data_IF_908073640590
#
_entry.id   IF_908073640590
#
_cell.length_a   1.000
_cell.length_b   1.000
_cell.length_c   1.000
_cell.angle_alpha   90.00
_cell.angle_beta   90.00
_cell.angle_gamma   90.00
#
_symmetry.space_group_name_H-M   'P 1'
#
loop_
_entity.id
_entity.type
_entity.pdbx_description
1 polymer ?
#
# COMPACT_ATOMS: atom_id res chain seq x y z
N UNK A 1 42.43 58.22 -0.95
CA UNK A 1 42.18 56.92 -0.60
C UNK A 1 40.89 56.34 -0.37
N UNK A 2 40.48 55.56 -0.92
CA UNK A 2 39.42 54.33 -0.92
C UNK A 2 37.69 54.87 -0.37
N UNK A 3 36.85 54.65 -1.35
CA UNK A 3 35.46 54.79 -0.95
C UNK A 3 35.52 53.71 -0.01
N UNK A 4 33.80 54.24 0.84
CA UNK A 4 33.03 53.34 1.18
C UNK A 4 31.57 53.25 0.65
N UNK A 5 30.73 52.79 -0.06
CA UNK A 5 29.55 52.48 -0.93
C UNK A 5 28.97 51.33 0.43
N UNK A 6 27.90 52.18 1.21
CA UNK A 6 27.20 51.28 2.13
C UNK A 6 26.01 50.28 0.55
N UNK A 7 26.88 48.77 0.80
CA UNK A 7 25.99 48.04 -0.39
C UNK A 7 24.33 47.57 0.72
N UNK A 8 23.43 47.97 0.54
CA UNK A 8 22.14 46.83 1.15
C UNK A 8 22.34 45.54 0.18
N UNK A 9 21.81 44.63 1.33
CA UNK A 9 21.86 43.30 1.01
C UNK A 9 20.61 42.76 0.71
N UNK A 10 19.41 43.14 -0.48
CA UNK A 10 18.51 42.75 -0.32
C UNK A 10 18.05 41.03 -0.33
N UNK A 11 17.71 40.74 0.83
CA UNK A 11 17.47 39.35 0.96
C UNK A 11 16.00 38.69 0.25
N UNK A 12 16.20 38.75 -1.22
CA UNK A 12 14.62 37.95 -2.01
C UNK A 12 14.37 36.45 -1.02
N UNK A 13 13.37 36.48 -0.54
CA UNK A 13 13.44 35.59 0.02
C UNK A 13 12.66 34.49 -0.93
N UNK A 14 12.95 33.71 -1.83
CA UNK A 14 12.34 32.75 -3.04
C UNK A 14 11.67 31.69 -2.25
N UNK A 15 10.30 32.06 -1.60
CA UNK A 15 9.07 31.03 -1.47
C UNK A 15 9.02 30.51 -3.01
N UNK A 16 9.62 29.29 -3.03
CA UNK A 16 9.61 28.60 -4.15
C UNK A 16 8.80 27.20 -3.86
N UNK A 17 7.12 27.41 -4.02
CA UNK A 17 6.46 26.19 -3.44
C UNK A 17 6.82 24.88 -3.81
N UNK A 18 8.00 24.19 -2.80
CA UNK A 18 8.54 22.40 -3.63
C UNK A 18 7.44 21.55 -3.32
N UNK A 19 6.48 21.46 -4.16
CA UNK A 19 5.81 20.14 -4.57
C UNK A 19 6.68 19.60 -4.72
N UNK A 20 7.07 18.58 -4.05
CA UNK A 20 7.82 17.77 -4.02
C UNK A 20 6.61 16.15 -5.04
N UNK A 21 6.57 16.35 -6.15
CA UNK A 21 6.17 15.64 -6.80
C UNK A 21 6.99 14.33 -6.46
N UNK A 22 7.04 13.37 -5.93
CA UNK A 22 7.55 12.00 -6.00
C UNK A 22 7.11 11.50 -6.65
N UNK A 23 8.28 10.64 -7.53
CA UNK A 23 7.80 9.83 -8.57
C UNK A 23 7.24 8.58 -7.93
N UNK A 24 6.49 8.06 -8.37
CA UNK A 24 5.32 6.95 -7.98
C UNK A 24 6.13 5.79 -8.26
N UNK A 25 6.40 4.91 -7.26
CA UNK A 25 7.09 3.74 -7.47
C UNK A 25 5.75 2.82 -8.48
N UNK A 26 6.10 2.18 -9.18
CA UNK A 26 5.38 1.10 -9.51
C UNK A 26 4.94 -0.14 -8.50
N UNK A 27 3.59 -0.42 -8.29
CA UNK A 27 3.18 -1.59 -7.09
C UNK A 27 3.40 -2.81 -8.12
N UNK A 28 4.35 -3.61 -7.26
CA UNK A 28 4.26 -5.04 -7.45
C UNK A 28 4.04 -6.01 -6.44
N UNK A 29 3.17 -7.14 -6.54
CA UNK A 29 3.15 -8.07 -5.51
C UNK A 29 5.03 -8.92 -5.17
N UNK A 30 4.68 -8.36 -3.65
CA UNK A 30 6.01 -8.97 -2.64
C UNK A 30 5.84 -10.10 -2.46
N UNK A 31 6.77 -10.71 -3.48
CA UNK A 31 7.06 -12.36 -4.01
C UNK A 31 7.58 -13.08 -3.18
N UNK A 32 8.90 -12.56 -2.06
CA UNK A 32 9.98 -13.15 -1.41
C UNK A 32 9.14 -13.19 -0.30
N UNK A 33 8.83 -11.90 0.15
CA UNK A 33 7.34 -11.66 1.50
C UNK A 33 5.91 -12.86 1.21
N UNK A 34 5.93 -13.02 0.32
CA UNK A 34 4.50 -13.87 -0.07
C UNK A 34 5.43 -15.27 -0.02
N UNK A 35 6.61 -15.95 0.03
CA UNK A 35 6.79 -17.31 -0.32
C UNK A 35 6.94 -17.62 1.33
N UNK A 36 7.32 -16.43 2.36
CA UNK A 36 7.63 -16.63 3.58
C UNK A 36 6.18 -17.10 4.33
N UNK A 37 5.34 -15.98 4.00
CA UNK A 37 4.17 -16.28 4.54
C UNK A 37 3.67 -17.41 4.20
N UNK A 38 3.45 -17.76 3.16
CA UNK A 38 2.63 -18.95 2.14
C UNK A 38 3.33 -19.97 3.13
N UNK A 39 5.14 -20.34 2.98
CA UNK A 39 5.56 -21.16 3.67
C UNK A 39 5.38 -21.74 5.25
N UNK A 40 5.12 -20.11 5.91
CA UNK A 40 4.81 -20.80 7.62
C UNK A 40 4.10 -21.13 7.75
N UNK A 41 2.53 -21.34 6.83
CA UNK A 41 1.05 -21.77 6.98
C UNK A 41 1.15 -23.36 6.90
N UNK A 42 2.40 -24.01 6.18
CA UNK A 42 2.45 -25.61 5.96
C UNK A 42 4.37 -26.01 6.89
N UNK A 43 4.70 -25.26 7.49
CA UNK A 43 5.69 -25.45 8.15
C UNK A 43 5.33 -25.56 9.92
N UNK A 44 5.68 -27.09 10.22
CA UNK A 44 5.33 -27.69 11.47
C UNK A 44 5.76 -27.46 12.33
N UNK A 45 7.00 -26.66 12.64
CA UNK A 45 7.70 -26.06 13.20
C UNK A 45 7.55 -24.80 13.68
N UNK A 46 6.19 -24.42 14.96
CA UNK A 46 6.15 -23.23 15.62
C UNK A 46 7.06 -22.02 15.27
N UNK A 47 8.06 -22.21 15.92
CA UNK A 47 9.31 -21.48 15.86
C UNK A 47 9.65 -20.88 14.54
N UNK A 48 10.32 -21.98 13.17
CA UNK A 48 10.12 -21.41 12.12
C UNK A 48 9.20 -21.00 11.54
N UNK A 49 8.04 -20.78 11.52
CA UNK A 49 6.91 -20.32 11.16
C UNK A 49 7.20 -18.59 11.40
N UNK A 50 7.17 -18.61 12.84
CA UNK A 50 7.24 -17.36 13.53
C UNK A 50 8.57 -16.46 12.74
N UNK A 51 9.59 -17.49 13.00
CA UNK A 51 10.62 -16.32 12.14
C UNK A 51 10.68 -16.05 10.67
N UNK A 52 9.92 -17.09 10.07
CA UNK A 52 9.97 -16.67 8.88
C UNK A 52 8.34 -15.26 8.53
N UNK A 53 7.46 -15.67 8.99
CA UNK A 53 6.79 -14.55 9.35
C UNK A 53 7.20 -13.02 10.01
N UNK A 54 8.20 -13.30 10.97
CA UNK A 54 8.73 -11.82 10.96
C UNK A 54 10.02 -11.41 10.25
N UNK A 55 10.57 -12.36 9.42
CA UNK A 55 10.97 -12.25 8.49
C UNK A 55 10.48 -11.19 7.04
N UNK A 56 9.15 -12.17 6.92
CA UNK A 56 8.25 -11.17 6.12
C UNK A 56 7.77 -9.80 6.51
N UNK A 57 7.42 -9.94 7.46
CA UNK A 57 7.13 -8.24 8.00
C UNK A 57 8.45 -7.12 7.88
N UNK A 58 9.55 -7.68 7.92
CA UNK A 58 10.72 -6.73 7.91
C UNK A 58 10.91 -6.71 6.46
N UNK A 59 10.48 -7.60 5.64
CA UNK A 59 11.11 -6.95 4.56
C UNK A 59 9.41 -6.31 3.87
N UNK A 60 8.54 -6.42 4.52
CA UNK A 60 6.83 -5.78 3.59
C UNK A 60 7.10 -4.32 4.49
N UNK A 61 7.73 -4.09 5.78
CA UNK A 61 8.04 -2.83 6.09
C UNK A 61 8.96 -1.79 5.15
N UNK A 62 9.84 -2.32 4.78
CA UNK A 62 10.79 -1.30 3.51
C UNK A 62 10.01 -1.71 2.23
N UNK A 63 8.95 -2.18 1.80
CA UNK A 63 8.29 -2.53 0.82
C UNK A 63 7.27 -1.50 0.50
N UNK A 64 6.35 -1.31 2.07
CA UNK A 64 4.93 -0.72 2.18
C UNK A 64 5.94 0.54 3.35
N UNK A 65 6.48 1.76 2.68
CA UNK A 65 6.84 2.57 4.45
C UNK A 65 5.84 3.99 4.00
N UNK A 66 5.21 3.82 5.40
CA UNK A 66 4.74 5.03 5.24
C UNK A 66 4.66 6.43 4.67
N UNK A 67 3.77 6.71 3.93
CA UNK A 67 4.03 7.85 3.31
C UNK A 67 5.00 7.57 1.73
N UNK A 68 5.12 6.55 1.50
CA UNK A 68 5.07 5.81 0.19
C UNK A 68 4.05 6.21 -0.50
N UNK A 69 4.69 6.58 -1.97
CA UNK A 69 3.38 6.48 -2.90
C UNK A 69 3.77 5.90 -4.36
N UNK A 70 2.58 5.18 -4.34
CA UNK A 70 2.19 3.83 -5.43
C UNK A 70 1.11 4.10 -6.49
N UNK A 71 1.77 3.93 -7.89
CA UNK A 71 0.42 3.65 -9.45
C UNK A 71 0.35 2.31 -9.82
N UNK A 72 -0.70 2.85 -10.14
CA UNK A 72 -0.78 1.18 -10.98
C UNK A 72 -0.55 1.63 -12.43
N UNK A 73 0.07 0.44 -13.23
CA UNK A 73 0.97 0.30 -14.15
C UNK A 73 -0.50 0.16 -15.21
N UNK A 74 -0.37 0.39 -16.53
CA UNK A 74 -0.95 -0.28 -17.71
C UNK A 74 -0.97 -1.90 -17.37
N UNK A 75 -0.41 -2.36 -17.34
CA UNK A 75 -0.50 -3.72 -16.94
C UNK A 75 -1.39 -4.56 -16.08
N UNK A 76 -1.47 -3.45 -15.22
CA UNK A 76 -1.66 -4.10 -13.60
C UNK A 76 -2.60 -3.18 -12.67
N UNK A 77 -3.76 -2.67 -13.24
CA UNK A 77 -4.48 -1.65 -12.71
C UNK A 77 -5.10 -2.54 -10.97
N UNK A 78 -6.16 -1.57 -10.82
CA UNK A 78 -6.53 -2.15 -9.71
C UNK A 78 -8.07 -2.49 -9.72
N UNK A 79 -8.62 -3.54 -9.27
CA UNK A 79 -9.97 -4.45 -9.33
C UNK A 79 -10.51 -4.44 -7.87
N UNK A 80 -12.31 -4.06 -7.63
CA UNK A 80 -12.55 -5.02 -6.61
C UNK A 80 -13.39 -5.72 -7.30
N UNK A 81 -13.19 -7.70 -6.34
CA UNK A 81 -13.34 -8.59 -6.31
C UNK A 81 -14.44 -8.80 -5.15
N UNK A 82 -14.83 -10.29 -5.12
CA UNK A 82 -15.70 -10.67 -4.26
C UNK A 82 -15.28 -10.76 -2.70
N UNK A 83 -14.21 -10.72 -2.90
CA UNK A 83 -13.41 -10.58 -1.26
C UNK A 83 -12.71 -9.37 -1.05
N UNK A 84 -13.16 -8.52 -1.51
CA UNK A 84 -12.83 -7.02 -0.91
C UNK A 84 -14.32 -6.65 -0.36
N UNK A 85 -13.76 -6.19 1.07
CA UNK A 85 -14.80 -5.33 1.81
C UNK A 85 -14.94 -3.71 0.94
N UNK A 86 -15.66 -2.57 2.16
CA UNK A 86 -16.06 -1.32 1.86
C UNK A 86 -14.17 -0.85 2.04
N UNK A 87 -14.09 -0.01 1.23
CA UNK A 87 -12.80 0.95 1.10
C UNK A 87 -11.41 0.12 0.59
N UNK A 88 -11.91 -1.54 -0.39
CA UNK A 88 -11.18 -2.28 -0.67
C UNK A 88 -10.76 -2.26 -1.83
N UNK A 89 -9.58 -3.01 -2.22
CA UNK A 89 -9.27 -3.28 -4.19
C UNK A 89 -7.81 -3.94 -3.54
N UNK A 90 -7.88 -4.59 -4.66
CA UNK A 90 -6.50 -5.32 -5.14
C UNK A 90 -6.41 -4.69 -6.10
N UNK A 91 -4.45 -5.65 -6.71
CA UNK A 91 -3.93 -5.37 -7.78
C UNK A 91 -4.46 -6.35 -9.06
N UNK A 92 -4.94 -6.04 -10.27
CA UNK A 92 -5.87 -6.94 -11.31
C UNK A 92 -4.42 -8.18 -11.93
N UNK A 93 -3.30 -7.51 -11.55
CA UNK A 93 -2.66 -8.51 -12.03
C UNK A 93 -2.22 -10.17 -10.89
N UNK A 94 -2.84 -9.81 -9.87
CA UNK A 94 -2.54 -10.40 -8.62
C UNK A 94 -4.35 -10.12 -7.79
N UNK A 95 -5.04 -10.20 -8.43
CA UNK A 95 -6.69 -10.11 -7.99
C UNK A 95 -7.10 -11.86 -7.40
N UNK A 96 -6.54 -12.97 -7.53
CA UNK A 96 -6.65 -14.31 -7.09
C UNK A 96 -5.50 -14.53 -6.45
N UNK A 97 -5.90 -15.67 -5.71
CA UNK A 97 -4.86 -16.34 -4.85
C UNK A 97 -4.10 -17.32 -5.89
N UNK A 98 -2.78 -17.10 -5.75
CA UNK A 98 -2.26 -18.19 -6.90
C UNK A 98 -1.81 -19.40 -6.59
N UNK A 99 -1.43 -20.50 -6.64
CA UNK A 99 -0.95 -21.88 -5.59
C UNK A 99 0.37 -21.43 -5.52
N UNK A 100 0.76 -22.05 -4.21
CA UNK A 100 2.68 -22.21 -3.93
C UNK A 100 2.94 -23.51 -3.85
N UNK A 101 3.59 -24.01 -4.46
CA UNK A 101 4.53 -25.43 -3.93
C UNK A 101 5.63 -24.88 -3.03
N UNK A 102 5.02 -25.10 -1.96
CA UNK A 102 6.58 -25.09 -0.42
C UNK A 102 7.36 -26.58 -0.36
N UNK A 103 8.29 -26.55 1.08
CA UNK A 103 9.33 -27.23 1.32
C UNK A 103 7.99 -28.75 0.97
N UNK A 104 9.16 -29.70 0.71
CA UNK A 104 8.48 -30.86 0.55
C UNK A 104 7.24 -31.45 -0.54
N UNK A 105 6.60 -30.64 -1.26
CA UNK A 105 6.12 -30.56 -2.23
C UNK A 105 4.50 -30.47 -1.87
N UNK A 106 4.39 -29.43 -0.27
CA UNK A 106 2.97 -29.41 0.30
C UNK A 106 2.63 -28.02 -0.58
N UNK A 107 1.42 -28.18 -1.21
CA UNK A 107 0.53 -27.17 -1.80
C UNK A 107 -0.13 -26.31 -0.85
N UNK A 108 -0.21 -24.81 -0.94
CA UNK A 108 -0.35 -23.88 -0.39
C UNK A 108 -0.67 -22.89 -1.28
N UNK A 109 -1.66 -22.11 -1.00
CA UNK A 109 -1.53 -20.36 -1.77
C UNK A 109 -0.87 -19.54 -1.11
N UNK A 110 -0.61 -18.32 -2.23
CA UNK A 110 0.00 -17.36 -1.34
C UNK A 110 -1.11 -15.63 -1.01
N UNK A 111 -0.51 -15.24 0.13
CA UNK A 111 -1.58 -14.66 0.73
C UNK A 111 -2.24 -13.21 -0.66
N UNK A 112 -3.30 -13.24 -0.07
CA UNK A 112 -4.61 -12.20 -1.21
C UNK A 112 -3.50 -10.74 -0.29
N UNK A 113 -3.10 -9.98 -1.51
CA UNK A 113 -2.72 -8.32 -1.58
C UNK A 113 -3.89 -7.66 -1.44
N UNK A 114 -4.09 -7.12 -0.38
CA UNK A 114 -5.51 -5.64 -0.20
C UNK A 114 -4.73 -4.44 0.01
N UNK A 115 -5.27 -3.48 -0.41
CA UNK A 115 -5.11 -2.36 -0.73
C UNK A 115 -6.40 -1.50 0.27
N UNK A 116 -6.74 -1.04 1.37
CA UNK A 116 -7.55 -0.65 2.21
C UNK A 116 -7.36 0.91 2.20
N UNK A 117 -8.53 1.54 1.71
CA UNK A 117 -8.22 2.90 1.71
C UNK A 117 -9.27 3.93 3.29
N UNK A 118 -8.96 4.64 3.98
CA UNK A 118 -9.47 4.81 5.16
C UNK A 118 -10.61 6.37 4.19
N UNK A 119 -11.85 6.91 4.69
CA UNK A 119 -12.68 8.12 4.64
C UNK A 119 -12.80 8.37 6.22
N UNK A 120 -13.46 9.38 6.38
CA UNK A 120 -14.42 10.13 7.34
C UNK A 120 -15.07 9.37 7.78
N UNK A 121 -15.89 8.51 7.03
CA UNK A 121 -17.33 7.63 7.45
C UNK A 121 -16.60 6.37 7.51
N UNK A 122 -15.83 5.73 7.64
CA UNK A 122 -15.15 4.34 7.05
C UNK A 122 -13.40 4.50 7.20
N UNK A 123 -13.48 4.61 8.28
CA UNK A 123 -11.61 4.00 9.28
C UNK A 123 -11.55 3.09 9.84
N UNK A 124 -10.62 3.36 10.31
CA UNK A 124 -10.09 1.93 11.63
C UNK A 124 -9.60 3.13 12.52
N UNK A 125 -9.53 2.42 13.99
CA UNK A 125 -9.22 3.46 14.76
C UNK A 125 -7.59 3.39 14.93
N UNK A 126 -7.03 4.75 14.75
CA UNK A 126 -5.47 5.13 14.60
C UNK A 126 -5.35 5.57 13.67
N UNK A 127 -6.11 5.15 12.57
CA UNK A 127 -5.72 6.26 11.22
C UNK A 127 -5.91 7.66 11.61
N UNK A 128 -5.02 8.39 11.13
CA UNK A 128 -5.54 9.93 11.59
C UNK A 128 -6.42 10.85 10.73
N UNK A 129 -7.00 11.26 10.94
CA UNK A 129 -7.67 12.45 9.73
C UNK A 129 -6.79 12.69 8.50
N UNK A 130 -5.92 13.31 8.65
CA UNK A 130 -5.10 13.60 7.19
C UNK A 130 -4.32 12.45 6.46
N UNK A 131 -4.70 11.43 6.83
CA UNK A 131 -4.88 9.86 5.97
C UNK A 131 -5.96 9.53 5.72
N UNK A 132 -7.08 10.26 5.82
CA UNK A 132 -8.06 9.50 4.93
C UNK A 132 -8.22 10.01 3.71
N UNK A 133 -8.81 9.57 2.16
CA UNK A 133 -8.82 10.06 0.89
C UNK A 133 -10.07 10.88 0.92
N UNK A 134 -10.15 11.47 0.22
CA UNK A 134 -10.54 13.22 0.15
C UNK A 134 -12.14 12.24 -0.75
N UNK A 135 -13.36 12.73 0.11
CA UNK A 135 -14.64 12.34 -0.10
C UNK A 135 -14.98 12.29 -1.64
N UNK A 136 -14.49 13.19 -2.55
CA UNK A 136 -14.79 13.21 -3.99
C UNK A 136 -14.16 12.16 -4.61
N UNK A 137 -13.33 11.87 -4.19
CA UNK A 137 -12.22 10.53 -4.63
C UNK A 137 -13.04 9.15 -4.22
N UNK A 138 -13.42 9.44 -2.53
CA UNK A 138 -13.53 7.86 -2.20
C UNK A 138 -14.91 7.60 -2.87
N UNK A 139 -15.88 8.78 -3.06
CA UNK A 139 -17.03 8.45 -3.79
C UNK A 139 -16.70 7.86 -5.07
N UNK A 140 -16.16 7.99 -6.29
CA UNK A 140 -15.51 7.83 -7.47
C UNK A 140 -14.98 6.34 -6.80
N UNK A 141 -14.07 5.83 -6.15
CA UNK A 141 -13.62 4.50 -5.87
C UNK A 141 -14.88 3.47 -5.60
N UNK A 142 -15.97 4.30 -4.33
CA UNK A 142 -16.49 3.57 -4.15
C UNK A 142 -18.06 3.48 -5.22
N UNK A 143 -18.01 4.14 -6.67
CA UNK A 143 -19.10 3.61 -7.43
C UNK A 143 -18.35 2.81 -8.36
N UNK A 144 -17.21 2.52 -8.08
CA UNK A 144 -16.81 1.27 -9.30
C UNK A 144 -17.30 0.26 -8.80
N UNK A 145 -17.82 -0.51 -9.98
CA UNK A 145 -18.51 -1.85 -9.81
C UNK A 145 -17.41 -3.18 -9.83
N UNK A 146 -17.90 -4.13 -8.61
CA UNK A 146 -17.07 -5.48 -8.94
C UNK A 146 -16.26 -5.72 -10.56
N UNK A 147 -15.51 -6.18 -10.47
CA UNK A 147 -14.61 -6.49 -12.21
C UNK A 147 -14.17 -5.35 -12.75
N UNK A 148 -14.77 -4.09 -12.44
CA UNK A 148 -14.25 -2.92 -12.96
C UNK A 148 -12.35 -2.69 -13.08
N UNK A 149 -12.04 -2.76 -13.81
CA UNK A 149 -10.57 -2.20 -13.98
C UNK A 149 -10.76 -0.47 -13.56
N UNK A 150 -9.48 0.01 -12.89
CA UNK A 150 -9.60 1.13 -12.80
C UNK A 150 -7.71 1.44 -12.22
N UNK A 151 -7.48 2.75 -12.68
CA UNK A 151 -6.27 3.15 -12.63
C UNK A 151 -6.37 4.50 -10.93
N UNK A 152 -5.22 4.21 -10.13
CA UNK A 152 -5.11 5.07 -8.89
C UNK A 152 -3.57 5.20 -8.43
N UNK A 153 -3.69 6.36 -7.77
CA UNK A 153 -2.50 6.55 -7.18
C UNK A 153 -2.61 6.44 -5.56
N UNK A 154 -1.90 5.75 -4.89
CA UNK A 154 -2.40 5.55 -3.41
C UNK A 154 -1.11 6.17 -2.52
N UNK A 155 -1.38 6.39 -1.88
CA UNK A 155 -0.03 7.03 -0.48
C UNK A 155 -0.90 5.87 0.76
N UNK A 156 0.40 5.38 1.18
CA UNK A 156 0.51 4.12 2.34
C UNK A 156 0.49 4.85 3.63
N UNK A 157 -0.60 4.88 4.18
CA UNK A 157 -0.82 5.31 5.42
C UNK A 157 -0.19 4.86 6.84
N UNK A 158 0.65 5.32 7.66
CA UNK A 158 0.54 4.50 9.05
C UNK A 158 -0.38 4.31 9.38
N UNK A 159 -0.33 2.56 10.55
CA UNK A 159 -1.49 2.07 10.96
C UNK A 159 0.10 1.29 12.25
N UNK A 160 -0.20 2.04 13.60
CA UNK A 160 0.46 1.92 14.47
C UNK A 160 -0.12 0.06 15.49
N UNK A 161 -1.58 -0.10 15.00
CA UNK A 161 -1.75 -1.67 15.34
C UNK A 161 -1.63 -2.53 14.47
N UNK A 162 -0.88 -2.26 13.52
CA UNK A 162 -0.57 -3.15 12.17
C UNK A 162 0.58 -4.60 12.81
N UNK A 163 1.01 -5.11 12.24
CA UNK A 163 1.78 -6.65 12.09
C UNK A 163 3.38 -5.81 11.14
N UNK A 164 3.15 -4.56 10.77
CA UNK A 164 4.15 -3.43 10.54
C UNK A 164 3.31 -1.85 10.36
N UNK A 165 4.05 -1.11 9.89
CA UNK A 165 4.04 0.02 10.31
C UNK A 165 2.81 0.49 9.15
N UNK A 166 2.12 -0.12 8.58
CA UNK A 166 1.35 0.00 7.69
C UNK A 166 0.39 -1.05 6.97
N UNK A 167 0.55 -1.97 7.67
CA UNK A 167 -0.26 -2.97 7.37
C UNK A 167 -0.81 -4.21 8.03
N UNK A 168 -1.54 -5.12 8.11
CA UNK A 168 -1.76 -6.30 8.74
C UNK A 168 -1.87 -7.63 7.76
N UNK A 169 -1.79 -8.95 8.71
CA UNK A 169 -1.53 -9.97 8.20
C UNK A 169 -2.43 -10.63 8.87
N UNK A 170 -3.45 -11.65 8.18
CA UNK A 170 -4.78 -12.87 8.97
C UNK A 170 -3.97 -14.03 8.38
N UNK A 171 -3.74 -14.47 9.15
CA UNK A 171 -3.20 -15.80 8.86
C UNK A 171 -4.34 -16.54 8.73
N UNK A 172 -5.70 -16.81 9.37
CA UNK A 172 -6.82 -16.88 9.06
C UNK A 172 -7.67 -17.19 7.77
N UNK A 173 -7.44 -15.58 7.37
CA UNK A 173 -7.90 -15.44 6.17
C UNK A 173 -6.84 -15.51 4.95
N UNK A 174 -5.46 -15.34 5.01
CA UNK A 174 -4.06 -15.51 4.23
C UNK A 174 -4.09 -14.75 3.73
N UNK A 175 -4.87 -12.86 4.02
CA UNK A 175 -4.64 -11.76 3.44
C UNK A 175 -3.93 -10.81 4.19
N UNK A 176 -3.00 -10.16 3.44
CA UNK A 176 -2.30 -8.98 3.77
C UNK A 176 -2.86 -7.65 3.38
N UNK A 177 -2.97 -6.99 4.19
CA UNK A 177 -3.94 -5.79 4.42
C UNK A 177 -3.33 -4.45 4.27
N UNK A 178 -2.50 -4.12 3.35
CA UNK A 178 -1.65 -2.47 3.44
C UNK A 178 -3.28 -1.42 3.91
N UNK A 179 -2.49 -0.52 4.72
CA UNK A 179 -3.50 0.53 4.76
C UNK A 179 -3.12 1.98 3.96
N UNK A 180 -4.08 2.43 3.38
CA UNK A 180 -3.78 3.50 2.59
C UNK A 180 -4.72 4.55 1.87
N UNK A 181 -4.47 5.47 1.85
CA UNK A 181 -4.98 6.36 1.18
C UNK A 181 -5.00 6.78 -0.44
N UNK A 182 -6.58 7.16 -0.87
CA UNK A 182 -6.11 7.21 -2.47
C UNK A 182 -5.74 8.80 -2.57
N UNK A 183 -5.08 8.88 -3.59
CA UNK A 183 -4.65 10.16 -3.90
C UNK A 183 -5.11 10.85 -5.33
N UNK A 184 -5.03 9.90 -6.18
CA UNK A 184 -6.04 9.94 -7.48
C UNK A 184 -6.89 8.57 -7.80
N UNK A 185 -7.63 9.14 -9.25
CA UNK A 185 -8.44 8.08 -9.40
C UNK A 185 -8.91 8.03 -11.15
N UNK A 186 -8.58 6.98 -11.77
CA UNK A 186 -9.14 7.39 -13.20
C UNK A 186 -9.56 5.84 -13.86
N UNK A 187 -11.42 6.24 -14.27
CA UNK A 187 -11.54 4.69 -14.60
C UNK A 187 -10.92 3.95 -15.94
N UNK A 188 -10.84 3.02 -15.81
CA UNK A 188 -10.20 2.43 -17.27
C UNK A 188 -11.78 2.68 -18.27
N UNK A 189 -11.50 2.89 -19.68
CA UNK A 189 -12.27 3.03 -20.49
C UNK A 189 -13.48 1.12 -20.36
#
# INVERSE_FOLDING_TARGET
>A
MRHLFGVALFCVLLVGDGRLQGEGKTLEPPMIPFRLLAGSRIEECTICAEKDMKKAFAMLGKEYPPAAVFSSTPDCGFIKTAECGNGEFVLSCCSAREPYEGPGGKKVVFPLLVFRFHSESEHLVGVAPGDFTALDIASKVASVKPGRLFDATIGVVPYRYGDGAAFNFSAKDNRLTVHCRVLKVALRP
#
